data_IF_403025890171
#
_entry.id   IF_403025890171
#
_cell.length_a   1.000
_cell.length_b   1.000
_cell.length_c   1.000
_cell.angle_alpha   90.00
_cell.angle_beta   90.00
_cell.angle_gamma   90.00
#
_symmetry.space_group_name_H-M   'P 1'
#
loop_
_entity.id
_entity.type
_entity.pdbx_description
1 polymer ?
#
# COMPACT_ATOMS: atom_id res chain seq x y z
N UNK A 1 -13.64 3.49 2.58
CA UNK A 1 -13.12 1.62 2.17
C UNK A 1 -12.01 1.89 1.87
N UNK A 2 -11.48 1.33 2.05
CA UNK A 2 -9.54 0.62 1.61
C UNK A 2 -9.54 -0.18 0.70
N UNK A 3 -9.03 0.28 -0.13
CA UNK A 3 -9.02 -0.75 -1.83
C UNK A 3 -7.98 -1.17 -1.75
N UNK A 4 -7.97 -2.53 -1.39
CA UNK A 4 -7.17 -3.71 -1.39
C UNK A 4 -6.70 -4.04 -2.80
N UNK A 5 -6.24 -3.35 -3.64
CA UNK A 5 -5.17 -3.40 -4.91
C UNK A 5 -4.85 -4.99 -4.60
N UNK A 6 -4.51 -5.62 -5.65
CA UNK A 6 -4.21 -6.80 -5.72
C UNK A 6 -2.87 -7.29 -5.13
N UNK A 7 -2.24 -7.06 -3.79
CA UNK A 7 -1.03 -7.30 -3.06
C UNK A 7 -0.73 -8.86 -3.68
N UNK A 8 0.89 -8.77 -3.44
CA UNK A 8 1.30 -10.28 -3.44
C UNK A 8 1.74 -10.68 -2.56
N UNK A 9 1.54 -11.78 -2.09
CA UNK A 9 2.15 -12.62 -0.54
C UNK A 9 3.25 -13.75 -0.67
N UNK A 10 4.67 -13.32 -0.20
CA UNK A 10 5.38 -14.39 -0.61
C UNK A 10 5.65 -15.21 1.03
N UNK A 11 5.72 -16.26 1.00
CA UNK A 11 5.75 -17.40 1.82
C UNK A 11 6.97 -17.71 1.68
N UNK A 12 7.90 -17.68 2.74
CA UNK A 12 9.80 -18.25 2.83
C UNK A 12 9.52 -19.19 4.21
N UNK A 13 9.81 -20.25 3.70
CA UNK A 13 10.44 -21.32 5.09
C UNK A 13 11.93 -21.51 5.22
N UNK A 14 12.62 -21.87 6.14
CA UNK A 14 13.46 -22.74 5.84
C UNK A 14 14.06 -23.91 5.64
N UNK A 15 12.95 -24.49 5.98
CA UNK A 15 13.03 -26.07 5.77
C UNK A 15 13.05 -26.30 4.46
N UNK A 16 13.02 -25.70 3.46
CA UNK A 16 12.75 -26.17 2.05
C UNK A 16 11.80 -25.94 1.30
N UNK A 17 10.43 -26.91 1.73
CA UNK A 17 9.22 -26.84 1.02
C UNK A 17 8.13 -26.16 2.02
N UNK A 18 7.55 -25.42 1.37
CA UNK A 18 6.39 -24.63 2.06
C UNK A 18 4.91 -25.96 2.43
N UNK A 19 4.61 -25.59 3.26
CA UNK A 19 3.93 -26.77 3.90
C UNK A 19 2.22 -26.63 3.13
N UNK A 20 1.51 -27.55 2.89
CA UNK A 20 0.34 -27.51 1.81
C UNK A 20 -0.67 -26.75 2.83
N UNK A 21 -0.58 -26.66 3.78
CA UNK A 21 -1.89 -25.96 5.24
C UNK A 21 -1.04 -24.68 5.09
N UNK A 22 0.16 -24.10 5.03
CA UNK A 22 0.40 -23.00 5.30
C UNK A 22 -0.24 -22.37 3.54
N UNK A 23 0.06 -22.84 2.53
CA UNK A 23 -0.42 -22.37 1.23
C UNK A 23 -1.72 -22.35 1.25
N UNK A 24 -2.81 -22.71 1.57
CA UNK A 24 -4.03 -23.08 2.16
C UNK A 24 -4.45 -21.99 2.33
N UNK A 25 -4.22 -21.58 3.82
CA UNK A 25 -4.30 -20.41 4.95
C UNK A 25 -3.72 -18.69 4.08
N UNK A 26 -2.62 -19.06 3.17
CA UNK A 26 -1.98 -17.97 2.83
C UNK A 26 -3.19 -17.75 1.89
N UNK A 27 -4.19 -18.28 0.97
CA UNK A 27 -4.66 -18.72 -0.19
C UNK A 27 -5.80 -17.79 0.59
N UNK A 28 -6.89 -18.52 1.75
CA UNK A 28 -8.14 -18.28 2.19
C UNK A 28 -7.96 -16.99 2.93
N UNK A 29 -7.59 -16.61 3.56
CA UNK A 29 -6.92 -15.46 4.08
C UNK A 29 -6.19 -14.25 3.84
N UNK A 30 -5.97 -14.48 1.95
CA UNK A 30 -4.92 -13.52 1.43
C UNK A 30 -5.31 -11.62 2.06
N UNK A 31 -6.59 -11.73 1.91
CA UNK A 31 -6.83 -10.37 2.35
C UNK A 31 -6.67 -9.49 3.05
N UNK A 32 -6.87 -10.18 4.34
CA UNK A 32 -6.75 -10.10 6.15
C UNK A 32 -4.97 -9.99 6.40
N UNK A 33 -4.46 -10.93 5.78
CA UNK A 33 -3.02 -11.13 5.67
C UNK A 33 -2.23 -9.57 4.94
N UNK A 34 -2.59 -9.71 3.83
CA UNK A 34 -2.42 -8.05 3.48
C UNK A 34 -2.56 -7.34 3.72
N UNK A 35 -3.51 -6.74 4.62
CA UNK A 35 -3.87 -6.13 5.73
C UNK A 35 -3.28 -5.70 6.95
N UNK A 36 -2.72 -7.02 7.37
CA UNK A 36 -1.99 -7.10 8.56
C UNK A 36 -0.66 -6.62 8.14
N UNK A 37 -0.07 -7.10 7.13
CA UNK A 37 1.47 -6.94 6.49
C UNK A 37 1.23 -5.43 5.64
N UNK A 38 0.56 -4.59 5.65
CA UNK A 38 0.52 -3.14 5.31
C UNK A 38 1.22 -2.46 6.39
N UNK A 39 2.30 -1.52 5.81
CA UNK A 39 3.25 -1.01 6.30
C UNK A 39 2.54 0.10 7.32
N UNK A 40 2.09 0.03 8.36
CA UNK A 40 1.91 1.12 9.32
C UNK A 40 2.79 2.43 9.05
N UNK A 41 2.43 3.39 8.12
CA UNK A 41 3.31 4.44 7.53
C UNK A 41 2.87 5.58 8.42
N UNK A 42 2.29 5.51 9.70
CA UNK A 42 1.79 6.84 10.68
C UNK A 42 3.02 7.00 11.19
N UNK A 43 3.23 8.54 11.72
CA UNK A 43 2.58 9.72 10.54
C UNK A 43 3.30 9.81 9.50
N UNK A 44 2.30 9.90 8.36
CA UNK A 44 2.95 10.21 6.95
C UNK A 44 3.93 11.22 6.43
N UNK A 45 5.11 11.62 7.34
CA UNK A 45 5.75 13.25 7.40
C UNK A 45 6.59 13.23 6.44
N UNK A 46 7.19 12.29 6.12
CA UNK A 46 8.46 12.05 5.51
C UNK A 46 8.47 12.49 3.95
N UNK A 47 8.36 13.59 3.12
CA UNK A 47 7.63 14.30 1.58
C UNK A 47 8.20 13.35 0.80
N UNK A 48 10.10 12.56 0.90
CA UNK A 48 10.64 11.62 0.17
C UNK A 48 9.68 10.65 -0.18
N UNK A 49 8.61 10.18 1.17
CA UNK A 49 7.96 8.88 -0.08
C UNK A 49 6.31 9.55 -0.49
N UNK A 50 6.67 10.40 -0.65
CA UNK A 50 5.45 11.12 -1.62
C UNK A 50 5.38 10.55 -2.88
N UNK A 51 4.36 10.26 -3.40
CA UNK A 51 4.29 9.98 -4.90
C UNK A 51 3.05 10.68 -5.37
N UNK A 52 3.35 11.86 -6.05
CA UNK A 52 2.61 12.72 -6.73
C UNK A 52 2.11 12.87 -8.21
N UNK A 53 0.66 12.81 -8.49
CA UNK A 53 0.21 13.01 -9.41
C UNK A 53 -1.04 14.03 -9.65
N UNK A 54 -1.18 14.25 -10.94
CA UNK A 54 -2.60 15.08 -11.07
C UNK A 54 -3.90 14.72 -10.29
N UNK A 55 -4.33 15.63 -9.88
CA UNK A 55 -6.15 15.21 -9.62
C UNK A 55 -7.09 15.03 -10.98
N UNK A 56 -7.14 14.49 -11.23
CA UNK A 56 -7.61 14.24 -12.56
C UNK A 56 -9.36 14.88 -12.57
N UNK A 57 -9.85 15.13 -11.09
CA UNK A 57 -10.97 14.99 -10.93
C UNK A 57 -11.00 16.85 -10.17
N UNK A 58 -9.84 17.55 -10.47
CA UNK A 58 -9.69 18.40 -9.75
C UNK A 58 -8.36 19.21 -10.31
N UNK A 59 -8.66 19.84 -11.40
CA UNK A 59 -7.65 20.61 -12.28
C UNK A 59 -6.86 21.79 -11.08
N UNK A 60 -5.47 21.93 -11.20
CA UNK A 60 -4.77 22.62 -10.35
C UNK A 60 -4.19 22.44 -8.90
N UNK A 61 -4.62 20.86 -9.07
CA UNK A 61 -3.93 19.86 -7.52
C UNK A 61 -3.23 18.94 -7.89
N UNK A 62 -2.66 18.56 -6.89
CA UNK A 62 -2.16 17.23 -6.82
C UNK A 62 -2.42 16.09 -5.93
N UNK A 63 -2.65 14.90 -6.43
CA UNK A 63 -2.95 13.93 -4.75
C UNK A 63 -1.72 13.22 -4.76
N UNK A 64 -2.00 13.26 -3.44
CA UNK A 64 -0.32 12.68 -3.09
C UNK A 64 -0.72 11.35 -2.19
N UNK A 65 0.01 10.07 -2.97
CA UNK A 65 0.27 8.91 -1.48
C UNK A 65 1.86 8.63 -1.21
N UNK A 66 0.99 7.85 -0.36
CA UNK A 66 2.61 7.07 0.14
C UNK A 66 3.27 6.17 -0.66
N UNK A 67 4.24 6.11 -0.93
CA UNK A 67 4.99 4.93 -1.66
C UNK A 67 5.08 3.66 -0.80
N UNK A 68 5.47 3.92 0.30
CA UNK A 68 5.71 2.55 1.06
C UNK A 68 4.41 1.86 1.41
N UNK A 69 3.35 2.47 1.94
CA UNK A 69 1.85 2.04 2.42
C UNK A 69 1.04 1.81 0.84
N UNK A 70 1.18 3.02 0.27
CA UNK A 70 0.31 3.28 -0.72
C UNK A 70 -1.22 3.86 0.08
N UNK A 71 -0.75 4.64 0.62
CA UNK A 71 -2.43 5.72 1.45
C UNK A 71 -2.44 6.71 1.07
N UNK A 72 -3.42 7.29 0.76
CA UNK A 72 -3.72 8.98 0.31
C UNK A 72 -3.09 9.80 1.31
N UNK A 73 -2.29 10.73 1.20
CA UNK A 73 -1.68 11.97 2.02
C UNK A 73 -2.96 12.97 2.08
N UNK A 74 -3.30 13.69 1.16
CA UNK A 74 -3.81 14.63 0.80
C UNK A 74 -3.95 15.51 -0.42
N UNK A 75 -4.43 16.42 -0.58
CA UNK A 75 -4.25 17.14 -1.72
C UNK A 75 -3.51 18.87 -1.46
N UNK A 76 -2.83 19.14 -2.79
CA UNK A 76 -2.17 20.24 -2.52
C UNK A 76 -2.13 21.26 -3.77
N UNK A 77 -2.07 22.04 -3.96
CA UNK A 77 -2.03 22.98 -5.13
C UNK A 77 -1.02 22.98 -6.02
N UNK A 78 -0.78 23.23 -6.99
CA UNK A 78 0.67 22.96 -8.19
C UNK A 78 1.02 24.14 -8.17
N UNK A 79 0.69 25.23 -7.57
CA UNK A 79 1.16 26.43 -7.42
C UNK A 79 2.11 27.06 -6.07
N UNK A 80 2.54 25.62 -5.43
CA UNK A 80 3.39 25.65 -4.35
C UNK A 80 4.74 25.17 -3.95
N UNK A 81 5.55 25.14 -5.53
CA UNK A 81 6.75 25.13 -5.17
C UNK A 81 7.27 26.11 -5.73
#
# INVERSE_FOLDING_TARGET
MAYSGPGKLRLIVDSGEVPDEAKAIASNHKPELLEHLRPNCRPHNNPDNYIDTPAQGRPGWIRSTCRVCGCFIGYRPIAGR
#
